data_IF_761339880594
#
_entry.id   IF_761339880594
#
_cell.length_a   1.000
_cell.length_b   1.000
_cell.length_c   1.000
_cell.angle_alpha   90.00
_cell.angle_beta   90.00
_cell.angle_gamma   90.00
#
_symmetry.space_group_name_H-M   'P 1'
#
loop_
_entity.id
_entity.type
_entity.pdbx_description
1 polymer ?
#
# COMPACT_ATOMS: atom_id res chain seq x y z
N UNK A 1 -0.90 -31.42 -12.38
CA UNK A 1 -0.92 -30.05 -11.16
C UNK A 1 -2.66 -30.13 -10.57
N UNK A 2 -2.50 -29.92 -9.22
CA UNK A 2 -3.48 -30.26 -8.49
C UNK A 2 -4.14 -28.51 -8.53
N UNK A 3 -5.22 -28.60 -8.55
CA UNK A 3 -6.05 -27.14 -8.55
C UNK A 3 -5.99 -26.78 -6.95
N UNK A 4 -6.07 -24.85 -7.19
CA UNK A 4 -5.80 -24.89 -5.69
C UNK A 4 -7.38 -24.56 -4.99
N UNK A 5 -7.59 -24.58 -3.54
CA UNK A 5 -8.52 -24.55 -3.02
C UNK A 5 -10.02 -23.74 -3.59
N UNK A 6 -10.86 -24.09 -3.64
CA UNK A 6 -11.83 -23.12 -4.42
C UNK A 6 -12.47 -21.74 -3.28
N UNK A 7 -11.90 -21.43 -2.20
CA UNK A 7 -12.10 -20.58 -1.24
C UNK A 7 -10.78 -19.59 -1.79
N UNK A 8 -9.78 -20.12 -2.45
CA UNK A 8 -8.42 -18.71 -2.70
C UNK A 8 -8.55 -18.50 -3.94
N UNK A 9 -9.54 -19.23 -4.53
CA UNK A 9 -9.77 -19.01 -6.32
C UNK A 9 -10.76 -17.99 -5.95
N UNK A 10 -11.88 -17.70 -4.99
CA UNK A 10 -13.17 -17.06 -4.52
C UNK A 10 -12.22 -15.37 -4.04
N UNK A 11 -11.34 -15.57 -3.48
CA UNK A 11 -10.62 -14.37 -3.00
C UNK A 11 -9.71 -13.57 -4.12
N UNK A 12 -9.40 -14.59 -4.84
CA UNK A 12 -8.78 -13.37 -5.96
C UNK A 12 -9.91 -13.13 -6.84
N UNK A 13 -10.95 -14.03 -7.40
CA UNK A 13 -11.69 -13.14 -8.14
C UNK A 13 -12.49 -11.75 -7.43
N UNK A 14 -12.53 -12.28 -6.19
CA UNK A 14 -13.46 -10.96 -5.43
C UNK A 14 -12.28 -9.46 -5.25
N UNK A 15 -10.73 -9.82 -5.35
CA UNK A 15 -10.15 -9.00 -5.40
C UNK A 15 -9.62 -7.88 -6.75
N UNK A 16 -10.08 -8.98 -7.80
CA UNK A 16 -10.10 -8.79 -9.52
C UNK A 16 -11.56 -7.81 -9.51
N UNK A 17 -12.43 -8.43 -9.28
CA UNK A 17 -13.92 -7.66 -9.23
C UNK A 17 -13.53 -6.47 -8.39
N UNK A 18 -13.31 -6.04 -7.12
CA UNK A 18 -12.92 -5.20 -6.59
C UNK A 18 -12.19 -3.79 -6.84
N UNK A 19 -10.95 -4.41 -7.68
CA UNK A 19 -10.39 -3.60 -8.40
C UNK A 19 -10.58 -3.03 -9.65
N UNK A 20 -12.04 -3.37 -9.71
CA UNK A 20 -12.57 -3.06 -11.29
C UNK A 20 -12.04 -3.36 -12.66
N UNK A 21 -11.10 -4.90 -12.00
CA UNK A 21 -10.82 -5.40 -13.36
C UNK A 21 -11.61 -6.71 -13.95
N UNK A 22 -12.20 -7.01 -13.38
CA UNK A 22 -13.43 -7.80 -13.54
C UNK A 22 -14.95 -7.06 -13.41
N UNK A 23 -16.07 -7.37 -14.62
CA UNK A 23 -17.25 -7.17 -14.04
C UNK A 23 -17.98 -8.21 -13.27
N UNK A 24 -19.34 -8.15 -13.53
CA UNK A 24 -19.95 -8.94 -12.52
C UNK A 24 -20.48 -10.07 -13.11
N UNK A 25 -20.26 -10.05 -14.35
CA UNK A 25 -20.31 -11.07 -15.03
C UNK A 25 -18.80 -12.13 -14.61
N UNK A 26 -17.87 -11.45 -14.62
CA UNK A 26 -15.98 -12.38 -15.03
C UNK A 26 -15.68 -11.61 -15.73
N UNK A 27 -15.92 -10.84 -16.56
CA UNK A 27 -15.54 -10.52 -17.89
C UNK A 27 -14.30 -9.32 -17.95
N UNK A 28 -13.01 -9.29 -18.24
CA UNK A 28 -12.30 -8.27 -17.85
C UNK A 28 -12.77 -7.27 -18.66
N UNK A 29 -12.73 -6.03 -17.93
CA UNK A 29 -12.92 -4.80 -18.50
C UNK A 29 -11.80 -4.39 -19.30
N UNK A 30 -11.71 -3.04 -19.36
CA UNK A 30 -10.96 -2.23 -20.21
C UNK A 30 -9.59 -1.79 -18.88
N UNK A 31 -10.09 -1.57 -17.49
CA UNK A 31 -8.95 -1.62 -17.04
C UNK A 31 -8.76 -2.67 -16.49
N UNK A 32 -9.05 -3.77 -16.62
CA UNK A 32 -8.37 -5.09 -16.34
C UNK A 32 -7.35 -5.94 -17.00
N UNK A 33 -8.02 -5.06 -18.45
CA UNK A 33 -7.12 -5.44 -19.64
C UNK A 33 -5.74 -4.72 -19.99
N UNK A 34 -5.78 -3.58 -19.67
CA UNK A 34 -4.60 -2.46 -19.56
C UNK A 34 -3.80 -3.09 -18.25
N UNK A 35 -4.37 -3.41 -17.16
CA UNK A 35 -3.67 -4.46 -15.59
C UNK A 35 -2.88 -5.23 -16.23
N UNK A 36 -3.21 -6.27 -17.42
CA UNK A 36 -2.90 -7.47 -17.13
C UNK A 36 -1.69 -7.20 -18.64
N UNK A 37 -1.22 -6.36 -19.36
CA UNK A 37 -0.44 -5.37 -20.11
C UNK A 37 1.20 -5.57 -18.86
N UNK A 38 1.07 -5.06 -17.61
CA UNK A 38 2.07 -5.10 -16.40
C UNK A 38 2.52 -6.17 -15.91
N UNK A 39 3.67 -6.34 -15.97
CA UNK A 39 4.32 -7.84 -15.18
C UNK A 39 4.34 -7.43 -13.69
N UNK A 40 3.29 -6.71 -13.09
CA UNK A 40 2.98 -6.18 -11.32
C UNK A 40 1.74 -7.26 -11.34
N UNK A 41 1.59 -7.72 -9.36
CA UNK A 41 0.28 -7.51 -8.91
C UNK A 41 -0.52 -6.77 -9.12
N UNK A 42 -2.05 -7.08 -9.27
CA UNK A 42 -3.24 -6.44 -9.53
C UNK A 42 -3.60 -5.32 -8.80
N UNK A 43 -2.90 -5.14 -7.94
CA UNK A 43 -2.88 -3.93 -6.73
C UNK A 43 -2.45 -2.85 -7.57
N UNK A 44 -0.93 -3.27 -7.68
CA UNK A 44 0.61 -2.14 -8.23
C UNK A 44 -0.09 -1.86 -9.34
N UNK A 45 -0.37 -2.85 -10.35
CA UNK A 45 -1.41 -2.63 -12.34
C UNK A 45 -2.13 -1.56 -11.80
N UNK A 46 -3.48 -1.82 -11.11
CA UNK A 46 -4.34 -0.85 -10.98
C UNK A 46 -4.08 0.26 -10.28
N UNK A 47 -3.13 0.32 -9.73
CA UNK A 47 -2.33 1.96 -8.82
C UNK A 47 -1.70 2.78 -10.12
N UNK A 48 -1.37 2.09 -10.97
CA UNK A 48 -0.50 2.46 -12.19
C UNK A 48 -1.37 3.13 -13.06
N UNK A 49 -2.46 2.01 -13.61
CA UNK A 49 -3.32 2.72 -14.60
C UNK A 49 -4.47 3.49 -14.13
N UNK A 50 -4.75 3.91 -12.76
CA UNK A 50 -5.24 4.88 -12.29
C UNK A 50 -4.29 6.50 -12.04
N UNK A 51 -3.08 6.17 -12.23
CA UNK A 51 -2.40 7.50 -12.00
C UNK A 51 -2.30 8.32 -13.35
N UNK A 52 -2.90 7.85 -14.28
CA UNK A 52 -3.27 8.87 -15.74
C UNK A 52 -4.34 9.91 -15.51
N UNK A 53 -5.39 9.21 -14.69
CA UNK A 53 -6.37 10.19 -14.51
C UNK A 53 -6.18 11.76 -13.58
N UNK A 54 -5.04 10.93 -12.95
CA UNK A 54 -4.02 12.58 -11.80
C UNK A 54 -3.14 12.64 -12.37
N UNK A 55 -2.50 12.71 -13.63
CA UNK A 55 -1.50 12.92 -14.39
C UNK A 55 -0.11 13.01 -13.43
N UNK A 56 -0.24 11.96 -12.41
CA UNK A 56 0.83 11.46 -11.42
C UNK A 56 1.85 10.29 -11.83
N UNK A 57 2.00 10.15 -13.24
CA UNK A 57 2.16 8.58 -13.54
C UNK A 57 3.53 8.38 -13.17
N UNK A 58 4.51 9.07 -13.84
CA UNK A 58 6.14 9.04 -13.25
C UNK A 58 6.14 8.64 -11.96
N UNK A 59 6.07 9.53 -10.67
CA UNK A 59 5.84 9.41 -9.20
C UNK A 59 5.15 8.18 -8.97
N UNK A 60 4.29 7.52 -9.74
CA UNK A 60 3.69 6.41 -9.37
C UNK A 60 4.42 4.92 -9.69
N UNK A 61 4.82 5.39 -11.16
CA UNK A 61 5.80 4.35 -11.78
C UNK A 61 6.74 3.97 -10.73
N UNK A 62 7.54 5.24 -10.21
CA UNK A 62 8.71 5.54 -9.43
C UNK A 62 8.38 4.76 -8.08
N UNK A 63 7.43 4.73 -7.38
CA UNK A 63 6.74 4.44 -6.16
C UNK A 63 6.55 2.83 -6.12
N UNK A 64 5.92 2.17 -7.51
CA UNK A 64 5.31 1.08 -7.82
C UNK A 64 7.18 -0.01 -7.70
N UNK A 65 7.89 0.71 -8.74
CA UNK A 65 9.47 0.03 -8.50
C UNK A 65 10.31 -0.10 -7.50
N UNK A 66 9.58 1.14 -6.65
CA UNK A 66 10.66 1.11 -5.29
C UNK A 66 9.32 -0.12 -4.61
N UNK A 67 8.55 -0.24 -4.54
CA UNK A 67 7.84 -0.92 -3.50
C UNK A 67 8.02 -2.38 -4.66
N UNK A 68 8.45 -2.89 -5.24
CA UNK A 68 8.48 -4.34 -6.05
C UNK A 68 10.22 -4.78 -5.33
N UNK A 69 11.22 -3.57 -5.60
CA UNK A 69 12.03 -3.85 -4.65
C UNK A 69 12.31 -4.50 -2.96
N UNK A 70 10.89 -3.59 -2.36
CA UNK A 70 11.03 -4.02 -1.33
C UNK A 70 12.04 -3.20 -0.18
N UNK A 71 11.75 -4.03 0.80
CA UNK A 71 12.54 -3.08 2.10
C UNK A 71 13.75 -3.13 2.24
N UNK A 72 14.45 -3.89 1.02
CA UNK A 72 15.89 -3.68 1.11
C UNK A 72 16.85 -2.58 0.93
N UNK A 73 16.19 -1.60 0.33
CA UNK A 73 16.48 -0.12 -0.49
C UNK A 73 17.01 0.50 1.04
N UNK A 74 16.65 0.56 2.15
CA UNK A 74 17.14 0.77 3.58
C UNK A 74 17.88 -0.06 4.23
N UNK A 75 19.40 -0.43 3.95
CA UNK A 75 20.53 -1.45 4.76
C UNK A 75 20.89 -0.71 6.16
N UNK A 76 20.69 -1.60 7.07
CA UNK A 76 20.45 -1.31 8.66
C UNK A 76 21.46 -2.46 9.05
N UNK A 77 23.02 -2.11 8.78
CA UNK A 77 23.80 -3.16 9.51
C UNK A 77 23.97 -3.03 11.06
N UNK A 78 23.84 -4.56 11.69
CA UNK A 78 23.52 -4.34 13.42
C UNK A 78 24.52 -3.52 14.19
N UNK A 79 25.46 -3.31 13.42
CA UNK A 79 26.71 -2.77 13.77
C UNK A 79 26.07 -0.81 13.82
N UNK A 80 25.65 -0.58 12.83
CA UNK A 80 25.88 0.75 12.29
C UNK A 80 24.15 1.06 12.55
N UNK A 81 23.15 0.71 13.19
CA UNK A 81 21.89 0.54 13.47
C UNK A 81 21.58 2.25 13.64
N UNK A 82 22.10 2.77 14.92
CA UNK A 82 21.95 4.23 14.75
C UNK A 82 22.49 5.28 13.20
N UNK A 83 23.29 4.76 12.98
CA UNK A 83 23.64 5.35 11.70
C UNK A 83 22.56 5.97 10.37
N UNK A 84 22.23 4.01 10.29
CA UNK A 84 21.32 3.72 9.73
C UNK A 84 19.96 4.61 10.03
N UNK A 85 19.48 4.71 11.12
CA UNK A 85 17.99 5.11 11.21
C UNK A 85 18.44 6.91 11.00
N UNK A 86 19.91 7.34 11.69
CA UNK A 86 19.95 8.52 11.19
C UNK A 86 19.56 8.98 9.76
N UNK A 87 20.65 8.29 9.20
CA UNK A 87 20.18 8.42 7.48
C UNK A 87 18.49 8.14 7.09
N UNK A 88 17.98 7.06 7.48
CA UNK A 88 16.59 7.48 7.04
C UNK A 88 15.55 7.85 8.01
N UNK A 89 16.20 8.66 9.12
CA UNK A 89 15.22 9.94 9.33
C UNK A 89 15.30 10.88 8.60
N UNK A 90 16.48 11.24 7.85
CA UNK A 90 16.45 12.62 6.67
C UNK A 90 15.49 12.65 5.98
N UNK A 91 15.16 10.89 5.47
CA UNK A 91 13.72 10.10 4.66
C UNK A 91 12.82 10.87 5.06
N UNK A 92 12.37 11.09 6.23
CA UNK A 92 10.94 11.35 7.15
C UNK A 92 11.18 12.54 7.55
N UNK A 93 9.65 12.90 6.55
CA UNK A 93 9.16 14.30 6.17
C UNK A 93 8.00 14.41 6.39
N UNK A 94 7.89 14.82 7.67
CA UNK A 94 6.20 14.55 8.59
C UNK A 94 5.45 13.67 8.74
N UNK A 95 4.79 13.14 9.30
CA UNK A 95 3.52 11.99 9.39
C UNK A 95 3.06 11.54 8.04
N UNK A 96 3.84 11.24 7.16
CA UNK A 96 3.57 10.54 6.03
C UNK A 96 3.86 9.62 5.49
N UNK A 97 3.46 8.11 5.48
CA UNK A 97 3.55 7.11 5.23
C UNK A 97 5.05 6.54 4.24
N UNK A 98 5.57 5.46 4.86
CA UNK A 98 6.44 4.89 3.93
C UNK A 98 6.51 5.11 2.46
N UNK A 99 5.19 5.11 1.83
CA UNK A 99 4.92 4.70 0.69
C UNK A 99 5.85 6.58 -0.03
N UNK A 100 5.48 7.50 0.72
CA UNK A 100 5.63 8.61 0.30
C UNK A 100 6.50 9.44 0.82
N UNK A 101 7.71 8.90 1.47
CA UNK A 101 8.95 8.90 2.37
C UNK A 101 9.65 9.49 1.01
N UNK A 102 9.49 8.91 -0.04
CA UNK A 102 11.07 9.39 -1.13
C UNK A 102 10.15 10.59 -1.95
N UNK A 103 9.19 10.96 -1.60
CA UNK A 103 8.52 11.80 -3.05
C UNK A 103 8.09 13.42 -2.77
N UNK A 104 7.78 13.62 -1.26
CA UNK A 104 7.16 14.55 -0.62
C UNK A 104 8.79 15.92 -0.37
N UNK A 105 9.89 15.16 -0.80
CA UNK A 105 11.09 16.16 -0.41
C UNK A 105 10.82 16.75 -2.08
N UNK A 106 10.54 16.19 -3.06
CA UNK A 106 9.90 16.96 -4.74
C UNK A 106 8.60 17.75 -4.71
N UNK A 107 7.53 17.59 -4.29
CA UNK A 107 6.36 17.60 -4.93
C UNK A 107 5.42 17.71 -3.79
N UNK A 108 5.24 18.87 -2.91
CA UNK A 108 3.93 18.63 -2.06
C UNK A 108 2.69 18.88 -2.50
N UNK A 109 2.31 19.16 -3.74
CA UNK A 109 0.92 19.50 -4.49
C UNK A 109 0.54 18.51 -5.19
N UNK A 110 1.77 17.48 -5.19
CA UNK A 110 0.75 16.29 -5.81
C UNK A 110 0.16 14.96 -4.53
N UNK A 111 0.32 15.44 -3.49
CA UNK A 111 0.55 14.56 -2.79
C UNK A 111 -0.98 13.66 -2.74
N UNK A 112 -2.14 14.46 -2.77
CA UNK A 112 -3.20 14.32 -3.03
C UNK A 112 -3.54 13.62 -3.84
N UNK A 113 -2.93 13.65 -5.17
CA UNK A 113 -3.25 12.76 -6.37
C UNK A 113 -2.30 11.37 -6.33
N UNK A 114 -1.21 11.63 -5.92
CA UNK A 114 -0.22 10.36 -5.61
C UNK A 114 -1.65 9.28 -4.95
N UNK A 115 -1.86 9.81 -3.19
CA UNK A 115 -3.05 9.15 -2.34
C UNK A 115 -4.33 8.96 -3.26
N UNK A 116 -4.78 9.40 -3.93
CA UNK A 116 -5.98 8.87 -4.64
C UNK A 116 -5.01 7.49 -5.72
N UNK A 117 -4.24 7.60 -6.30
CA UNK A 117 -4.09 6.60 -6.86
C UNK A 117 -3.27 5.21 -6.76
N UNK A 118 -2.70 5.47 -4.88
CA UNK A 118 -2.24 4.73 -4.55
C UNK A 118 -3.95 3.98 -3.31
N UNK A 119 -4.52 4.67 -3.41
CA UNK A 119 -5.59 4.57 -2.65
C UNK A 119 -6.61 3.11 -3.87
N UNK A 120 -6.34 3.93 -5.46
CA UNK A 120 -7.72 3.13 -6.22
C UNK A 120 -7.01 1.57 -6.37
N UNK A 121 -5.62 1.58 -6.35
CA UNK A 121 -4.94 -0.42 -5.81
C UNK A 121 -5.07 -1.22 -4.41
N UNK A 122 -4.40 -0.05 -3.53
CA UNK A 122 -4.15 -0.66 -2.57
C UNK A 122 -5.79 -0.10 -1.14
N UNK A 123 -7.18 -0.31 -1.67
CA UNK A 123 -7.97 0.18 -0.97
C UNK A 123 -8.45 -1.10 -0.14
N UNK A 124 -8.26 -2.64 -0.97
CA UNK A 124 -8.35 -4.01 0.04
C UNK A 124 -7.36 -3.86 0.98
N UNK A 125 -6.49 -3.41 1.10
CA UNK A 125 -5.26 -3.48 2.31
C UNK A 125 -5.15 -2.35 3.27
N UNK A 126 -6.63 -1.88 3.51
CA UNK A 126 -6.91 -1.08 4.17
C UNK A 126 -7.27 -1.50 5.69
N UNK A 127 -7.03 -0.64 6.95
CA UNK A 127 -6.97 -1.02 8.27
C UNK A 127 -7.26 0.51 9.23
N UNK A 128 -8.38 0.06 10.35
CA UNK A 128 -8.55 1.05 11.01
C UNK A 128 -7.70 0.86 12.79
N UNK A 129 -7.33 1.72 12.99
CA UNK A 129 -7.33 1.81 14.11
C UNK A 129 -8.46 1.35 15.83
N UNK A 130 -7.71 0.14 16.44
CA UNK A 130 -8.45 -0.09 17.84
C UNK A 130 -8.66 0.55 18.96
N UNK A 131 -9.20 0.90 20.18
CA UNK A 131 -9.20 1.18 20.76
C UNK A 131 -7.61 0.59 21.96
N UNK A 132 -7.22 -0.83 21.10
CA UNK A 132 -6.59 -1.13 22.16
C UNK A 132 -4.87 -0.84 21.66
N UNK A 133 -4.91 -0.14 20.65
CA UNK A 133 -3.89 0.15 19.42
C UNK A 133 -3.48 -0.73 18.37
N UNK A 134 -4.06 -1.68 18.52
CA UNK A 134 -3.84 -2.45 17.42
C UNK A 134 -4.76 -2.25 16.28
N UNK A 135 -4.75 -2.57 15.00
CA UNK A 135 -5.59 -1.94 13.89
C UNK A 135 -6.12 -3.55 13.38
N UNK A 136 -7.44 -3.34 12.72
CA UNK A 136 -8.43 -4.31 12.53
C UNK A 136 -8.45 -3.81 10.71
N UNK A 137 -8.29 -5.33 10.19
CA UNK A 137 -8.18 -4.93 8.22
C UNK A 137 -10.04 -5.26 7.48
N UNK A 138 -9.43 -4.74 7.07
CA UNK A 138 -11.39 -4.03 6.20
C UNK A 138 -12.01 -5.35 5.48
N UNK A 139 -11.18 -5.74 4.87
CA UNK A 139 -11.42 -7.14 3.67
C UNK A 139 -11.59 -8.04 4.61
N UNK A 140 -10.72 -8.59 5.08
CA UNK A 140 -10.74 -9.64 5.82
C UNK A 140 -10.45 -9.58 7.31
N UNK A 141 -11.35 -9.62 7.91
CA UNK A 141 -11.18 -8.52 9.73
C UNK A 141 -10.50 -9.47 10.54
N UNK A 142 -8.81 -9.11 10.44
CA UNK A 142 -8.36 -9.64 11.94
C UNK A 142 -7.29 -8.63 12.46
N UNK A 143 -6.51 -8.73 13.40
CA UNK A 143 -6.09 -8.01 14.41
C UNK A 143 -4.42 -7.61 13.46
N UNK A 144 -3.62 -6.33 13.24
CA UNK A 144 -2.60 -6.16 12.89
C UNK A 144 -2.06 -5.36 13.51
N UNK A 145 -0.76 -4.88 13.37
CA UNK A 145 0.14 -3.94 13.90
C UNK A 145 0.77 -3.18 13.21
N UNK A 146 0.99 -2.03 12.90
CA UNK A 146 2.13 -1.50 11.89
C UNK A 146 3.54 -1.84 12.66
N UNK A 147 4.66 -2.00 11.75
CA UNK A 147 5.83 -2.75 12.16
C UNK A 147 6.66 -1.61 12.92
N UNK A 148 7.28 -2.07 13.60
CA UNK A 148 8.26 -1.06 14.44
C UNK A 148 9.18 -0.25 12.89
N UNK A 149 9.32 -0.87 12.41
CA UNK A 149 10.20 0.17 11.36
C UNK A 149 9.47 1.12 10.45
N UNK A 150 8.81 1.04 10.25
CA UNK A 150 7.50 2.20 10.13
C UNK A 150 7.52 3.54 10.34
N UNK A 151 7.77 4.84 9.68
CA UNK A 151 7.39 6.24 9.95
C UNK A 151 6.42 6.16 10.96
N UNK A 152 5.64 5.66 11.13
CA UNK A 152 4.02 5.93 11.61
C UNK A 152 3.71 5.12 13.03
N UNK A 153 4.46 4.72 13.62
CA UNK A 153 4.71 3.72 14.43
C UNK A 153 4.23 4.79 15.69
N UNK A 154 4.58 6.12 16.20
CA UNK A 154 4.13 7.00 17.08
C UNK A 154 3.10 7.87 17.07
N UNK A 155 2.36 7.72 15.60
CA UNK A 155 1.72 8.99 15.57
C UNK A 155 0.37 7.71 15.34
N UNK A 156 0.40 6.54 14.96
CA UNK A 156 -1.23 6.10 15.44
C UNK A 156 -2.53 6.64 14.26
N UNK A 157 -2.30 6.60 13.13
CA UNK A 157 -3.20 7.64 12.34
C UNK A 157 -4.51 6.55 12.23
N UNK A 158 -5.81 7.35 12.65
CA UNK A 158 -6.92 6.17 12.50
C UNK A 158 -7.59 5.71 11.41
N UNK A 159 -7.58 6.13 10.23
CA UNK A 159 -7.16 4.99 9.15
C UNK A 159 -5.55 4.96 8.11
N UNK A 160 -5.79 3.65 7.63
CA UNK A 160 -4.29 3.59 6.97
C UNK A 160 -4.00 2.40 5.61
N UNK A 161 -3.59 2.13 5.12
CA UNK A 161 -3.36 1.81 3.58
C UNK A 161 -2.10 1.30 4.01
N UNK A 162 -1.85 0.15 3.67
CA UNK A 162 -0.44 -1.12 3.74
C UNK A 162 -0.39 -1.52 2.35
N UNK A 163 1.10 -1.89 2.15
CA UNK A 163 1.38 -2.67 0.87
C UNK A 163 1.04 -4.23 1.48
N UNK A 164 1.88 -4.56 2.31
CA UNK A 164 2.13 -6.17 2.65
C UNK A 164 1.94 -6.24 4.33
N UNK A 165 1.47 -7.38 4.56
CA UNK A 165 1.41 -8.04 5.89
C UNK A 165 2.65 -9.41 6.35
N UNK A 166 3.56 -9.13 7.06
CA UNK A 166 4.39 -9.62 7.11
C UNK A 166 4.42 -10.24 8.86
N UNK A 167 4.09 -12.10 8.90
CA UNK A 167 3.89 -12.47 10.05
C UNK A 167 5.28 -13.18 10.73
N UNK A 168 5.48 -12.90 12.23
CA UNK A 168 6.48 -13.41 12.75
C UNK A 168 5.73 -13.69 14.17
N UNK A 169 6.14 -12.64 15.37
CA UNK A 169 5.68 -12.67 16.64
C UNK A 169 4.05 -12.38 16.77
N UNK A 170 3.67 -11.10 15.63
CA UNK A 170 2.29 -10.88 15.48
C UNK A 170 2.47 -10.63 14.12
N UNK A 171 1.02 -10.53 13.69
CA UNK A 171 0.93 -10.05 12.05
C UNK A 171 1.51 -8.16 12.23
N UNK A 172 1.99 -7.89 10.70
CA UNK A 172 2.85 -6.76 10.83
C UNK A 172 2.62 -5.86 9.53
N UNK A 173 1.66 -4.96 9.85
CA UNK A 173 1.97 -3.90 8.30
C UNK A 173 2.97 -3.21 7.74
N UNK A 174 3.52 -3.70 6.55
CA UNK A 174 4.80 -2.46 6.43
C UNK A 174 4.30 -1.47 5.00
N UNK A 175 5.14 -0.55 4.80
CA UNK A 175 5.34 0.12 4.24
C UNK A 175 3.42 0.81 4.35
N UNK A 176 3.70 1.76 5.65
CA UNK A 176 1.95 2.12 5.71
C UNK A 176 1.86 3.66 5.64
N UNK A 177 0.58 3.60 5.20
CA UNK A 177 0.51 5.25 5.00
C UNK A 177 -0.77 5.83 5.64
N UNK A 178 -0.68 7.30 6.16
CA UNK A 178 -2.42 7.59 6.40
C UNK A 178 -3.24 7.75 5.68
N UNK A 179 -4.56 7.36 5.63
CA UNK A 179 -5.12 7.89 4.47
C UNK A 179 -6.63 8.23 5.54
N UNK A 180 -6.64 9.21 4.75
CA UNK A 180 -7.60 10.20 5.17
C UNK A 180 -8.92 10.29 5.05
N UNK A 181 -10.03 9.46 4.92
CA UNK A 181 -11.30 9.57 4.12
C UNK A 181 -11.73 10.97 3.98
N UNK A 182 -12.27 10.77 2.69
CA UNK A 182 -13.36 12.42 2.51
C UNK A 182 -14.63 12.04 3.37
N UNK A 183 -14.30 12.79 4.37
CA UNK A 183 -15.33 12.49 5.10
C UNK A 183 -17.12 13.29 4.32
N UNK A 184 -17.83 12.39 3.88
CA UNK A 184 -19.23 12.90 3.29
C UNK A 184 -19.72 14.00 4.20
N UNK A 185 -19.15 15.09 3.82
CA UNK A 185 -20.12 16.06 4.55
C UNK A 185 -21.35 16.07 4.72
#
# INVERSE_FOLDING_TARGET
MDPPPAEDFLKALELLFALSALNKLGELTKVGRRMAEFPLDPMLSKMIVASEKFKCSDDIISIAAMLSVGNSIFYRPKDKQVHADNARMNFHTGNVGDHIQLLKVYFPEVIDFLMASITSGFFPHSARLQKNGSYRTIKHPHSVHIHPSAGLTDVLPRWVIYHELVLTTKEYMRQVTELKPLLPA
#
